data_IF_767014398492
#
_entry.id   IF_767014398492
#
_cell.length_a   1.000
_cell.length_b   1.000
_cell.length_c   1.000
_cell.angle_alpha   90.00
_cell.angle_beta   90.00
_cell.angle_gamma   90.00
#
_symmetry.space_group_name_H-M   'P 1'
#
loop_
_entity.id
_entity.type
_entity.pdbx_description
1 polymer ?
#
# COMPACT_ATOMS: atom_id res chain seq x y z
N UNK A 1 13.35 14.94 -7.32
CA UNK A 1 12.34 15.33 -7.46
C UNK A 1 12.23 16.77 -7.05
N UNK A 2 11.76 18.18 -7.56
CA UNK A 2 11.16 19.64 -7.12
C UNK A 2 9.98 19.67 -6.35
N UNK A 3 10.01 20.51 -5.26
CA UNK A 3 9.28 20.41 -4.59
C UNK A 3 8.92 21.94 -4.29
N UNK A 4 7.14 22.36 -3.28
CA UNK A 4 7.38 23.45 -2.64
C UNK A 4 7.40 24.61 -4.03
N UNK A 5 8.02 25.74 -3.49
CA UNK A 5 8.20 27.35 -4.53
C UNK A 5 9.45 26.91 -5.38
N UNK A 6 9.91 26.13 -5.26
CA UNK A 6 11.38 25.29 -5.68
C UNK A 6 10.95 24.77 -7.04
N UNK A 7 10.08 23.85 -7.54
CA UNK A 7 8.69 23.36 -8.38
C UNK A 7 7.72 24.51 -9.15
N UNK A 8 7.42 26.03 -8.07
CA UNK A 8 6.75 26.98 -8.69
C UNK A 8 7.90 27.90 -9.58
N UNK A 9 8.78 27.88 -9.21
CA UNK A 9 9.78 28.90 -9.67
C UNK A 9 10.52 27.99 -11.01
N UNK A 10 10.61 26.76 -11.01
CA UNK A 10 10.57 26.36 -12.49
C UNK A 10 9.98 26.19 -13.46
N UNK A 11 9.04 25.72 -13.15
CA UNK A 11 7.78 25.70 -13.96
C UNK A 11 7.16 27.03 -14.51
N UNK A 12 6.93 27.69 -13.84
CA UNK A 12 7.20 29.56 -14.22
C UNK A 12 8.65 29.49 -15.49
N UNK A 13 9.65 29.32 -14.99
CA UNK A 13 10.56 29.67 -15.83
C UNK A 13 10.52 28.61 -17.10
N UNK A 14 10.00 27.49 -17.47
CA UNK A 14 9.84 26.38 -18.15
C UNK A 14 9.32 26.99 -18.98
N UNK A 15 8.01 27.37 -18.85
CA UNK A 15 7.16 28.20 -19.61
C UNK A 15 5.97 27.02 -20.38
N UNK A 16 6.28 27.44 -21.60
CA UNK A 16 4.75 27.29 -22.63
C UNK A 16 6.03 25.07 -23.06
N UNK A 17 6.58 24.72 -22.56
CA UNK A 17 7.34 23.38 -22.82
C UNK A 17 5.63 22.00 -22.66
N UNK A 18 6.24 20.94 -23.20
CA UNK A 18 5.14 19.92 -23.24
C UNK A 18 5.23 19.22 -21.51
N UNK A 19 3.70 18.97 -21.32
CA UNK A 19 3.78 18.20 -20.21
C UNK A 19 4.89 17.37 -19.40
N UNK A 20 5.04 16.60 -20.41
CA UNK A 20 6.31 15.57 -20.23
C UNK A 20 7.77 16.49 -19.74
N UNK A 21 8.12 17.04 -20.71
CA UNK A 21 9.55 18.09 -20.49
C UNK A 21 9.59 18.86 -19.29
N UNK A 22 8.19 19.47 -18.79
CA UNK A 22 8.24 19.93 -17.30
C UNK A 22 8.37 18.76 -16.26
N UNK A 23 7.56 17.68 -16.55
CA UNK A 23 7.58 16.60 -15.42
C UNK A 23 9.23 16.47 -15.14
N UNK A 24 9.66 15.78 -16.35
CA UNK A 24 11.32 15.58 -16.36
C UNK A 24 12.00 16.30 -16.03
N UNK A 25 11.92 18.02 -16.28
CA UNK A 25 12.86 18.31 -15.97
C UNK A 25 12.54 18.94 -14.39
N UNK A 26 11.72 19.14 -13.91
CA UNK A 26 11.40 19.14 -12.46
C UNK A 26 11.60 17.89 -11.52
N UNK A 27 12.57 16.57 -12.35
CA UNK A 27 12.90 15.46 -11.90
C UNK A 27 11.67 14.21 -11.23
N UNK A 28 10.74 14.18 -11.79
CA UNK A 28 9.77 13.52 -11.98
C UNK A 28 9.63 12.36 -13.37
N UNK A 29 10.91 11.52 -12.95
CA UNK A 29 11.40 10.50 -13.98
C UNK A 29 11.63 9.58 -13.36
N UNK A 30 11.48 8.16 -13.61
CA UNK A 30 12.12 7.24 -13.12
C UNK A 30 12.39 5.92 -14.48
N UNK A 31 13.84 5.32 -13.90
CA UNK A 31 14.23 4.92 -15.50
C UNK A 31 13.40 3.32 -15.28
N UNK A 32 12.89 2.96 -16.08
CA UNK A 32 12.76 1.33 -16.30
C UNK A 32 14.12 0.33 -16.83
N UNK A 33 13.69 -0.76 -16.44
CA UNK A 33 14.84 -1.93 -16.19
C UNK A 33 15.08 -2.26 -17.87
N UNK A 34 14.41 -1.86 -18.74
CA UNK A 34 14.67 -1.75 -20.14
C UNK A 34 15.49 -0.50 -20.58
N UNK A 35 15.91 0.40 -19.63
CA UNK A 35 16.23 1.95 -19.76
C UNK A 35 15.44 2.85 -20.01
N UNK A 36 14.07 3.20 -20.76
CA UNK A 36 13.29 4.06 -21.11
C UNK A 36 12.97 4.36 -19.80
N UNK A 37 12.47 5.54 -20.24
CA UNK A 37 12.75 6.73 -19.06
C UNK A 37 10.81 6.86 -18.93
N UNK A 38 10.04 6.68 -17.73
CA UNK A 38 8.61 6.76 -17.13
C UNK A 38 8.32 8.08 -16.27
N UNK A 39 8.02 8.46 -17.33
CA UNK A 39 7.77 10.03 -16.43
C UNK A 39 6.23 9.81 -15.41
N UNK A 40 6.57 10.25 -13.81
CA UNK A 40 5.47 10.49 -12.91
C UNK A 40 5.16 11.35 -13.05
N UNK A 41 3.57 11.58 -13.85
CA UNK A 41 2.63 12.83 -13.40
C UNK A 41 2.00 13.13 -12.33
N UNK A 42 1.42 11.72 -11.81
CA UNK A 42 0.86 11.85 -10.86
C UNK A 42 1.21 12.86 -9.85
N UNK A 43 3.06 11.99 -9.48
CA UNK A 43 3.65 12.97 -8.40
C UNK A 43 3.60 14.32 -8.80
N UNK A 44 4.36 14.45 -9.76
CA UNK A 44 4.56 15.93 -10.44
C UNK A 44 3.04 17.00 -9.37
N UNK A 45 2.05 16.18 -10.23
CA UNK A 45 0.50 16.98 -10.27
C UNK A 45 0.39 17.11 -8.71
N UNK A 46 0.19 16.18 -7.82
CA UNK A 46 0.31 16.31 -6.71
C UNK A 46 1.15 17.33 -5.96
N UNK A 47 2.52 17.48 -5.56
CA UNK A 47 3.66 18.18 -5.58
C UNK A 47 3.13 19.82 -6.70
N UNK A 48 2.48 19.91 -7.38
CA UNK A 48 2.36 21.54 -8.01
C UNK A 48 0.87 21.61 -7.41
N UNK A 49 0.26 20.83 -6.69
CA UNK A 49 -1.02 21.18 -6.03
C UNK A 49 -0.94 21.53 -4.19
N UNK A 50 0.05 20.65 -3.90
CA UNK A 50 0.41 20.88 -2.14
C UNK A 50 1.52 22.57 -2.66
N UNK A 51 2.28 22.32 -3.36
CA UNK A 51 2.81 23.70 -3.54
C UNK A 51 1.86 24.92 -3.91
N UNK A 52 1.11 25.16 -3.98
CA UNK A 52 -0.34 25.96 -4.04
C UNK A 52 -1.11 25.85 -2.76
N UNK A 53 -0.75 25.01 -1.72
CA UNK A 53 -1.53 25.24 -1.05
C UNK A 53 -2.86 24.12 -0.83
N UNK A 54 -2.84 23.42 -1.90
CA UNK A 54 -4.23 21.99 -2.41
C UNK A 54 -3.26 21.03 -1.79
N UNK A 55 -3.69 20.84 -0.80
CA UNK A 55 -3.87 19.08 0.28
C UNK A 55 -4.74 18.51 -0.43
N UNK A 56 -4.42 17.58 -1.12
CA UNK A 56 -5.58 16.22 -1.58
C UNK A 56 -5.44 15.11 -1.01
N UNK A 57 -5.22 15.32 0.75
CA UNK A 57 -5.31 14.70 1.65
C UNK A 57 -4.05 13.57 1.20
N UNK A 58 -3.10 13.63 0.73
CA UNK A 58 -1.62 13.57 0.91
C UNK A 58 -0.45 14.07 1.30
N UNK A 59 -0.70 14.46 2.24
CA UNK A 59 0.65 15.44 3.04
C UNK A 59 1.31 14.19 3.70
N UNK A 60 2.87 13.95 2.91
CA UNK A 60 3.45 13.14 3.57
C UNK A 60 3.39 11.74 4.95
N UNK A 61 3.13 11.00 3.74
CA UNK A 61 2.68 9.28 3.77
C UNK A 61 3.89 9.57 3.05
N UNK A 62 5.03 8.67 3.46
CA UNK A 62 6.39 8.09 2.41
C UNK A 62 5.71 7.11 2.09
N UNK A 63 6.22 6.93 1.11
CA UNK A 63 6.24 5.14 0.31
C UNK A 63 6.35 4.27 1.52
N UNK A 64 5.01 3.79 1.60
CA UNK A 64 5.09 3.27 3.25
C UNK A 64 3.89 2.81 3.61
N UNK A 65 3.07 1.91 2.81
CA UNK A 65 2.20 1.06 3.60
C UNK A 65 0.90 1.82 4.28
N UNK A 66 0.47 2.64 3.76
CA UNK A 66 -1.14 2.70 4.02
C UNK A 66 -1.76 1.71 4.06
N UNK A 67 -1.92 0.43 4.24
CA UNK A 67 -2.47 -0.55 3.91
C UNK A 67 -4.07 -0.42 4.26
N UNK A 68 -4.66 -0.83 3.35
CA UNK A 68 -6.28 -1.25 4.10
C UNK A 68 -6.10 -1.95 5.56
N UNK A 69 -7.00 -0.91 6.37
CA UNK A 69 -7.15 -1.28 7.83
C UNK A 69 -7.95 -2.60 7.93
N UNK A 70 -7.18 -3.70 8.92
CA UNK A 70 -8.34 -4.93 8.74
C UNK A 70 -9.70 -4.94 9.33
N UNK A 71 -10.57 -5.30 8.62
CA UNK A 71 -11.76 -5.06 8.44
C UNK A 71 -12.49 -6.35 9.91
N UNK A 72 -11.27 -7.12 10.50
CA UNK A 72 -11.46 -8.50 10.95
C UNK A 72 -13.27 -9.19 10.72
N UNK A 73 -13.15 -9.70 9.38
CA UNK A 73 -13.72 -10.19 8.52
C UNK A 73 -13.51 -10.69 7.31
N UNK A 74 -13.73 -12.07 7.76
CA UNK A 74 -13.03 -13.04 6.39
C UNK A 74 -14.67 -13.65 5.77
N UNK A 75 -14.69 -13.22 4.19
CA UNK A 75 -15.98 -13.71 3.51
C UNK A 75 -15.21 -15.13 2.71
N UNK A 76 -16.68 -16.12 2.54
CA UNK A 76 -15.99 -17.11 2.08
C UNK A 76 -15.97 -16.67 0.29
N UNK A 77 -15.09 -17.46 -0.44
CA UNK A 77 -15.03 -17.42 -1.61
C UNK A 77 -15.89 -17.48 -2.67
N UNK A 78 -15.67 -17.37 -3.87
CA UNK A 78 -16.64 -18.15 -4.52
C UNK A 78 -16.13 -19.84 -5.12
N UNK A 79 -15.13 -20.13 -4.37
CA UNK A 79 -14.80 -21.41 -4.87
C UNK A 79 -15.10 -22.60 -3.52
N UNK A 80 -15.50 -21.58 -2.30
CA UNK A 80 -16.29 -22.09 -0.90
C UNK A 80 -14.87 -21.96 0.13
N UNK A 81 -13.97 -21.64 -0.01
CA UNK A 81 -12.92 -21.41 0.46
C UNK A 81 -12.94 -20.32 1.42
N UNK A 82 -12.29 -20.59 2.95
CA UNK A 82 -12.14 -19.30 3.46
C UNK A 82 -10.60 -18.57 3.80
N UNK A 83 -10.22 -17.79 3.58
CA UNK A 83 -8.82 -17.29 3.89
C UNK A 83 -8.39 -16.36 4.94
N UNK A 84 -7.63 -16.78 6.12
CA UNK A 84 -6.97 -15.99 6.51
C UNK A 84 -5.87 -14.87 5.98
N UNK A 85 -6.25 -13.63 6.21
CA UNK A 85 -4.91 -12.56 5.93
C UNK A 85 -3.42 -12.30 6.31
N UNK A 86 -2.21 -12.41 5.27
CA UNK A 86 -1.72 -12.06 6.31
C UNK A 86 -1.03 -11.24 7.41
N UNK A 87 -1.86 -10.28 7.44
CA UNK A 87 -1.43 -9.15 8.66
C UNK A 87 -2.75 -10.08 10.46
N UNK A 88 -3.38 -10.88 9.77
CA UNK A 88 -3.81 -11.94 10.96
C UNK A 88 -2.82 -13.17 11.29
N UNK A 89 -2.28 -13.46 10.12
CA UNK A 89 -0.89 -14.86 10.86
C UNK A 89 -0.07 -13.60 11.43
N UNK A 90 0.53 -12.70 10.71
CA UNK A 90 1.69 -12.25 11.62
C UNK A 90 1.57 -11.43 12.48
N UNK A 91 0.06 -11.06 13.31
CA UNK A 91 -0.20 -11.01 14.73
C UNK A 91 0.04 -12.00 15.60
N UNK A 92 -0.53 -13.23 14.91
CA UNK A 92 0.07 -14.62 15.72
C UNK A 92 0.95 -14.61 15.80
N UNK A 93 2.37 -13.90 14.76
CA UNK A 93 3.47 -14.62 14.42
C UNK A 93 3.77 -16.36 14.02
N UNK A 94 2.70 -16.45 12.98
CA UNK A 94 2.97 -17.50 12.47
C UNK A 94 3.54 -17.97 11.20
N UNK A 95 4.16 -18.82 11.34
CA UNK A 95 5.93 -19.14 10.24
C UNK A 95 4.82 -20.22 9.38
N UNK A 96 5.77 -19.82 7.85
CA UNK A 96 5.41 -20.99 7.23
C UNK A 96 5.87 -22.11 7.77
N UNK A 97 4.96 -23.36 7.51
CA UNK A 97 5.26 -24.42 7.96
C UNK A 97 4.41 -24.52 9.23
N UNK A 98 3.60 -23.93 10.22
CA UNK A 98 2.94 -23.84 11.37
C UNK A 98 1.54 -24.85 10.66
N UNK A 99 0.83 -25.97 11.66
CA UNK A 99 -0.05 -27.05 11.20
C UNK A 99 -1.01 -26.79 12.43
N UNK A 100 -2.07 -26.89 12.09
CA UNK A 100 -3.57 -26.48 13.03
C UNK A 100 -4.22 -27.98 12.68
N UNK A 101 -4.97 -28.04 13.80
CA UNK A 101 -6.04 -28.90 13.68
C UNK A 101 -7.35 -28.30 13.76
N UNK A 102 -8.17 -28.83 12.74
CA UNK A 102 -9.39 -27.86 12.39
C UNK A 102 -10.45 -28.57 13.42
N UNK A 103 -11.44 -27.95 14.64
CA UNK A 103 -12.32 -28.39 15.13
C UNK A 103 -13.62 -27.90 14.88
N UNK A 104 -14.68 -28.68 14.30
CA UNK A 104 -15.95 -27.82 13.84
C UNK A 104 -16.82 -27.87 15.26
N UNK A 105 -17.42 -26.53 15.51
CA UNK A 105 -18.83 -26.25 16.43
C UNK A 105 -19.48 -26.18 15.82
N UNK A 106 -20.66 -25.93 16.52
CA UNK A 106 -22.20 -25.41 15.89
C UNK A 106 -22.40 -24.23 14.67
N UNK A 107 -21.51 -23.61 15.16
CA UNK A 107 -21.65 -22.82 13.42
C UNK A 107 -20.05 -21.94 14.00
N UNK A 108 -18.97 -22.32 14.05
CA UNK A 108 -17.34 -21.87 14.53
C UNK A 108 -16.54 -23.15 13.71
N UNK A 109 -15.99 -22.66 13.00
CA UNK A 109 -14.31 -23.70 12.97
C UNK A 109 -13.08 -22.89 13.66
N UNK A 110 -12.46 -23.67 14.61
CA UNK A 110 -11.99 -23.38 15.35
C UNK A 110 -10.25 -23.92 14.97
N UNK A 111 -9.30 -23.39 14.99
CA UNK A 111 -7.84 -24.37 14.62
C UNK A 111 -7.17 -24.02 15.79
N UNK A 112 -6.63 -24.91 16.06
CA UNK A 112 -5.58 -25.23 17.48
C UNK A 112 -4.09 -25.67 16.82
N UNK A 113 -3.21 -25.17 17.42
CA UNK A 113 -2.28 -25.53 16.97
C UNK A 113 -1.29 -26.96 17.44
N UNK A 114 -1.15 -27.53 16.80
CA UNK A 114 -1.16 -29.08 16.30
C UNK A 114 0.76 -28.93 17.70
N UNK A 115 0.27 -29.96 18.44
CA UNK A 115 1.04 -29.74 19.91
C UNK A 115 0.93 -28.79 20.40
N UNK A 116 0.24 -27.40 20.47
CA UNK A 116 -0.33 -26.55 21.61
C UNK A 116 -0.83 -27.73 22.78
N UNK A 117 -1.31 -27.15 23.90
CA UNK A 117 -2.02 -27.54 25.26
C UNK A 117 -4.11 -26.78 24.40
N UNK A 118 -4.76 -27.57 24.52
CA UNK A 118 -6.12 -26.84 24.96
C UNK A 118 -5.98 -26.20 26.18
N UNK A 119 -5.84 -24.35 25.51
CA UNK A 119 -6.63 -23.77 26.63
C UNK A 119 -7.78 -24.00 26.22
N UNK A 120 -8.74 -24.76 27.14
CA UNK A 120 -9.89 -25.01 27.60
C UNK A 120 -10.87 -23.69 27.69
N UNK A 121 -12.08 -23.36 27.21
CA UNK A 121 -12.33 -22.42 26.88
C UNK A 121 -13.22 -22.58 27.84
N UNK A 122 -13.44 -21.65 29.49
CA UNK A 122 -14.52 -21.33 30.48
C UNK A 122 -15.74 -20.30 29.20
#
# INVERSE_FOLDING_TARGET
MLTGSDLLTKVKDLGDVSKTDLATACGYVSKKKDGSDRVNFTAFYEALLNAKGIDLGGGNAGVGKGGRKLSYVATVQGNGNLLIGKAYTAMLDLQVGDEFTIKLGKKAIRLIPVGGEEEGDE
#
